data_IF_108374788267
#
_entry.id   IF_108374788267
#
_cell.length_a   1.000
_cell.length_b   1.000
_cell.length_c   1.000
_cell.angle_alpha   90.00
_cell.angle_beta   90.00
_cell.angle_gamma   90.00
#
_symmetry.space_group_name_H-M   'P 1'
#
loop_
_entity.id
_entity.type
_entity.pdbx_description
1 polymer ?
#
# COMPACT_ATOMS: atom_id res chain seq x y z
N UNK A 1 -1.34 11.41 6.24
CA UNK A 1 -2.13 12.18 5.62
C UNK A 1 -3.16 12.72 6.83
N UNK A 2 -4.02 13.84 5.80
CA UNK A 2 -5.08 14.60 7.10
C UNK A 2 -6.34 13.68 7.40
N UNK A 3 -6.70 14.24 8.70
CA UNK A 3 -8.12 13.36 9.23
C UNK A 3 -8.53 15.04 9.89
N UNK A 4 -9.51 15.11 10.18
CA UNK A 4 -10.40 16.28 10.75
C UNK A 4 -12.09 15.65 11.31
N UNK A 5 -12.01 16.32 12.11
CA UNK A 5 -13.67 15.98 12.82
C UNK A 5 -14.00 17.60 13.44
N UNK A 6 -15.26 17.94 12.86
CA UNK A 6 -15.81 19.19 13.14
C UNK A 6 -16.88 19.29 13.71
N UNK A 7 -16.64 20.43 14.51
CA UNK A 7 -17.95 20.90 15.56
C UNK A 7 -18.30 19.81 16.38
N UNK A 8 -17.22 19.65 17.06
CA UNK A 8 -17.29 18.24 18.45
C UNK A 8 -17.91 18.99 19.62
N UNK A 9 -18.76 18.47 20.43
CA UNK A 9 -19.27 19.12 21.61
C UNK A 9 -17.70 18.94 22.90
N UNK A 10 -17.86 20.08 23.59
CA UNK A 10 -16.67 20.09 24.60
C UNK A 10 -16.82 19.06 25.29
N UNK A 11 -15.99 17.75 25.90
CA UNK A 11 -15.61 16.70 26.20
C UNK A 11 -14.64 15.54 26.03
N UNK A 12 -14.40 14.95 26.77
CA UNK A 12 -13.26 14.02 26.11
C UNK A 12 -13.58 12.63 25.36
N UNK A 13 -12.67 12.47 24.41
CA UNK A 13 -12.69 11.65 23.56
C UNK A 13 -11.98 11.09 22.85
N UNK A 14 -11.88 9.38 22.70
CA UNK A 14 -10.44 8.75 21.99
C UNK A 14 -11.02 8.42 20.60
N UNK A 15 -9.83 8.31 19.86
CA UNK A 15 -9.72 8.15 18.85
C UNK A 15 -9.44 6.16 18.32
N UNK A 16 -10.02 5.65 17.51
CA UNK A 16 -9.89 4.46 16.57
C UNK A 16 -9.72 4.80 15.15
N UNK A 17 -8.15 3.92 14.84
CA UNK A 17 -7.56 3.39 13.93
C UNK A 17 -8.00 2.02 13.27
N UNK A 18 -9.11 1.78 12.44
CA UNK A 18 -8.97 0.88 12.00
C UNK A 18 -8.08 0.08 10.54
N UNK A 19 -7.02 -0.61 10.63
CA UNK A 19 -5.90 -0.77 9.84
C UNK A 19 -6.55 -2.07 9.36
N UNK A 20 -6.60 -2.37 7.77
CA UNK A 20 -6.57 -3.45 7.16
C UNK A 20 -5.31 -4.25 7.65
N UNK A 21 -4.93 -5.23 8.08
CA UNK A 21 -4.13 -5.76 8.75
C UNK A 21 -3.54 -7.40 7.28
N UNK A 22 -4.67 -7.21 6.69
CA UNK A 22 -4.39 -8.26 5.70
C UNK A 22 -3.23 -7.77 4.33
N UNK A 23 -3.72 -6.04 4.23
CA UNK A 23 -2.82 -5.13 3.67
C UNK A 23 -1.36 -4.66 4.67
N UNK A 24 -1.80 -3.58 5.25
CA UNK A 24 -0.75 -2.95 5.86
C UNK A 24 -0.54 -3.35 7.33
N UNK A 25 0.71 -3.59 8.09
CA UNK A 25 1.23 -3.29 9.03
C UNK A 25 1.54 -2.07 9.65
N UNK A 26 1.44 -1.74 11.10
CA UNK A 26 1.67 -0.74 11.75
C UNK A 26 2.81 -0.71 12.50
N UNK A 27 4.04 0.09 11.89
CA UNK A 27 5.43 -0.19 12.04
C UNK A 27 5.66 1.16 13.09
N UNK A 28 4.84 2.27 13.08
CA UNK A 28 5.59 3.73 13.98
C UNK A 28 3.81 4.50 14.64
N UNK A 29 4.05 5.03 15.61
CA UNK A 29 3.11 5.46 15.70
C UNK A 29 3.05 6.68 16.53
N UNK A 30 2.36 7.85 16.74
CA UNK A 30 2.20 8.80 17.76
C UNK A 30 1.01 8.84 18.20
N UNK A 31 0.50 9.09 19.73
CA UNK A 31 -0.83 9.07 20.32
C UNK A 31 -1.44 7.69 20.19
N UNK A 32 -1.78 7.01 18.85
CA UNK A 32 -1.99 5.82 18.68
C UNK A 32 -1.62 4.89 19.68
N UNK A 33 -1.86 3.39 20.61
CA UNK A 33 -1.11 2.28 20.92
C UNK A 33 -1.06 1.74 19.61
N UNK A 34 -0.52 0.59 19.97
CA UNK A 34 -0.09 -0.59 19.38
C UNK A 34 -1.51 -1.40 18.42
N UNK A 35 -2.59 -1.39 19.55
CA UNK A 35 -3.93 -1.56 19.81
C UNK A 35 -5.07 -0.87 18.29
N UNK A 36 -4.70 0.57 18.22
CA UNK A 36 -5.29 1.10 16.90
C UNK A 36 -5.66 2.26 18.02
N UNK A 37 -5.35 2.41 19.21
CA UNK A 37 -6.93 3.44 19.85
C UNK A 37 -6.01 4.04 20.70
N UNK A 38 -6.12 5.59 20.63
CA UNK A 38 -5.44 6.88 21.64
C UNK A 38 -5.86 6.58 22.78
N UNK A 39 -5.04 7.43 23.75
CA UNK A 39 -5.68 7.41 25.27
C UNK A 39 -6.77 8.71 24.92
N UNK A 40 -7.49 9.02 25.69
CA UNK A 40 -8.46 9.87 25.78
C UNK A 40 -7.87 11.25 25.48
N UNK A 41 -8.04 12.40 24.78
CA UNK A 41 -8.04 13.12 25.22
C UNK A 41 -9.05 14.42 24.89
N UNK A 42 -9.41 15.53 25.80
CA UNK A 42 -10.26 16.57 25.93
C UNK A 42 -10.35 17.74 25.16
N UNK A 43 -11.34 18.07 24.26
CA UNK A 43 -12.19 18.90 23.47
C UNK A 43 -12.45 20.03 24.10
N UNK A 44 -11.91 21.61 24.36
CA UNK A 44 -12.49 22.30 24.87
C UNK A 44 -13.21 23.09 24.23
N UNK A 45 -14.52 23.63 24.67
CA UNK A 45 -15.44 24.62 23.26
C UNK A 45 -14.62 25.52 22.45
N UNK A 46 -14.95 25.72 21.70
CA UNK A 46 -14.21 27.28 20.88
C UNK A 46 -12.67 27.46 20.52
N UNK A 47 -12.13 26.62 20.20
CA UNK A 47 -10.77 26.80 20.14
C UNK A 47 -10.19 25.38 18.77
N UNK A 48 -8.71 25.39 18.28
CA UNK A 48 -8.16 25.04 17.70
C UNK A 48 -7.59 23.50 18.34
N UNK A 49 -8.63 22.46 19.18
CA UNK A 49 -8.42 21.07 19.26
C UNK A 49 -7.66 20.03 17.92
N UNK A 50 -6.19 20.33 18.10
CA UNK A 50 -5.97 19.34 17.20
C UNK A 50 -5.05 18.39 18.19
N UNK A 51 -5.65 16.86 17.46
CA UNK A 51 -5.37 15.76 17.71
C UNK A 51 -3.97 15.55 16.79
N UNK A 52 -2.77 15.25 17.15
CA UNK A 52 -1.67 15.00 16.25
C UNK A 52 -1.04 13.59 16.37
N UNK A 53 -2.12 12.48 15.96
CA UNK A 53 -1.56 11.41 16.29
C UNK A 53 -1.78 10.77 14.94
N UNK A 54 -0.44 10.24 14.24
CA UNK A 54 -0.22 9.33 13.30
C UNK A 54 0.28 8.04 13.52
N UNK A 55 0.38 7.78 12.31
CA UNK A 55 0.85 6.28 12.50
C UNK A 55 1.57 6.10 10.81
N UNK A 56 2.40 5.07 10.74
CA UNK A 56 3.07 4.59 9.99
C UNK A 56 2.71 3.38 9.34
N UNK A 57 2.30 3.23 8.28
CA UNK A 57 2.24 1.60 7.65
C UNK A 57 2.99 1.11 6.50
N UNK A 58 3.62 0.03 6.45
CA UNK A 58 4.17 -0.48 6.08
C UNK A 58 3.10 -1.64 5.10
N UNK A 59 3.01 -1.86 3.58
CA UNK A 59 2.16 -2.66 3.23
C UNK A 59 2.68 -3.70 3.37
N UNK A 60 2.36 -4.77 3.31
CA UNK A 60 2.54 -6.42 3.63
C UNK A 60 2.69 -7.15 2.08
N UNK A 61 1.98 -6.15 1.12
CA UNK A 61 1.43 -6.93 -0.55
C UNK A 61 3.51 -6.52 -1.12
N UNK A 62 3.96 -7.55 -1.40
CA UNK A 62 5.11 -7.93 -2.62
C UNK A 62 4.26 -7.17 -3.93
N UNK A 63 5.30 -6.90 -4.70
CA UNK A 63 5.11 -6.86 -6.38
C UNK A 63 6.02 -7.47 -7.23
N UNK A 64 5.64 -8.08 -8.08
CA UNK A 64 6.63 -9.18 -9.15
C UNK A 64 6.54 -8.04 -10.35
N UNK A 65 7.48 -7.66 -11.41
CA UNK A 65 6.80 -7.02 -12.13
C UNK A 65 8.79 -7.10 -12.86
N UNK A 66 8.48 -6.49 -14.23
CA UNK A 66 9.66 -6.81 -15.28
C UNK A 66 9.25 -6.37 -16.43
N UNK A 67 10.17 -6.81 -17.51
CA UNK A 67 9.70 -6.47 -18.68
C UNK A 67 9.87 -7.89 -19.69
N UNK A 68 8.89 -8.10 -20.69
CA UNK A 68 9.31 -9.11 -21.70
C UNK A 68 9.82 -8.07 -22.85
N UNK A 69 11.05 -8.85 -23.54
CA UNK A 69 11.52 -8.33 -24.68
C UNK A 69 12.05 -9.53 -26.12
N UNK A 70 11.92 -8.89 -26.71
CA UNK A 70 12.64 -9.79 -27.80
C UNK A 70 14.06 -9.48 -27.85
N UNK A 71 14.55 -10.55 -27.78
CA UNK A 71 16.36 -10.80 -27.03
C UNK A 71 16.76 -11.13 -28.82
N UNK A 72 16.56 -10.10 -29.47
CA UNK A 72 17.13 -10.32 -31.39
C UNK A 72 18.44 -10.60 -30.92
N UNK A 73 19.71 -10.86 -30.28
CA UNK A 73 20.91 -10.88 -30.10
C UNK A 73 21.25 -12.26 -29.40
N UNK A 74 20.30 -12.78 -29.03
CA UNK A 74 20.05 -14.32 -28.36
C UNK A 74 21.19 -14.79 -27.02
N UNK A 75 21.24 -13.27 -26.30
CA UNK A 75 22.34 -13.43 -25.18
C UNK A 75 21.35 -13.66 -23.81
N UNK A 76 20.57 -13.24 -23.93
CA UNK A 76 19.31 -13.83 -22.37
C UNK A 76 19.48 -12.14 -21.59
N UNK A 77 19.84 -11.22 -22.01
CA UNK A 77 19.64 -10.22 -21.40
C UNK A 77 18.74 -8.79 -22.17
N UNK A 78 18.35 -8.21 -21.68
CA UNK A 78 17.84 -6.93 -21.76
C UNK A 78 18.61 -5.80 -22.35
N UNK A 79 18.91 -5.85 -23.78
CA UNK A 79 19.85 -4.98 -24.52
C UNK A 79 19.44 -3.89 -24.84
N UNK A 80 19.94 -2.40 -24.86
CA UNK A 80 19.15 -1.49 -25.28
C UNK A 80 18.97 -1.45 -26.79
N UNK A 81 18.24 -1.13 -27.04
CA UNK A 81 17.15 -1.09 -28.92
C UNK A 81 16.45 -2.85 -29.02
N UNK A 82 16.73 -3.46 -27.78
CA UNK A 82 15.41 -4.63 -27.52
C UNK A 82 13.89 -4.07 -27.69
N UNK A 83 13.17 -4.68 -28.20
CA UNK A 83 12.09 -4.02 -28.03
C UNK A 83 10.92 -4.97 -27.10
N UNK A 84 9.76 -4.59 -26.00
CA UNK A 84 9.12 -5.21 -25.29
C UNK A 84 8.15 -5.89 -26.05
N UNK A 85 7.62 -6.70 -25.69
CA UNK A 85 6.46 -7.62 -26.32
C UNK A 85 5.38 -7.46 -25.55
N UNK A 86 4.15 -6.70 -26.44
CA UNK A 86 2.79 -6.76 -25.53
C UNK A 86 1.76 -7.88 -25.72
N UNK A 87 1.02 -8.03 -25.14
CA UNK A 87 -0.10 -9.26 -24.98
C UNK A 87 0.32 -10.08 -24.40
N UNK A 88 1.67 -10.57 -24.05
CA UNK A 88 2.01 -11.58 -23.10
C UNK A 88 1.00 -11.49 -21.82
N UNK A 89 0.83 -13.01 -21.66
CA UNK A 89 -0.05 -13.50 -20.38
C UNK A 89 0.61 -13.93 -19.56
N UNK A 90 1.06 -13.52 -18.28
CA UNK A 90 2.04 -14.47 -17.41
C UNK A 90 1.34 -14.40 -16.34
N UNK A 91 0.90 -15.97 -15.88
CA UNK A 91 0.05 -16.35 -15.11
C UNK A 91 0.51 -16.60 -13.52
N UNK A 92 0.16 -16.21 -12.00
CA UNK A 92 1.14 -16.57 -10.97
C UNK A 92 0.84 -17.43 -10.82
N UNK A 93 1.03 -18.80 -10.20
CA UNK A 93 0.75 -19.61 -8.96
C UNK A 93 1.51 -19.76 -7.78
N UNK A 94 0.38 -20.45 -6.90
CA UNK A 94 1.07 -20.29 -5.38
C UNK A 94 1.72 -21.90 -5.55
N UNK A 95 2.10 -22.25 -4.62
CA UNK A 95 3.04 -24.11 -4.16
C UNK A 95 2.54 -25.20 -4.18
N UNK A 96 1.00 -24.66 -3.82
CA UNK A 96 -0.09 -25.81 -4.22
C UNK A 96 -0.62 -26.13 -5.83
N UNK A 97 -0.13 -24.91 -6.90
CA UNK A 97 -0.56 -25.03 -7.98
C UNK A 97 -1.94 -24.62 -8.43
N UNK A 98 -2.25 -23.69 -7.48
CA UNK A 98 -3.55 -22.73 -7.83
C UNK A 98 -3.09 -21.54 -8.37
N UNK A 99 -4.07 -20.80 -9.72
CA UNK A 99 -3.52 -19.33 -10.18
C UNK A 99 -4.06 -19.18 -9.56
N UNK A 100 -3.24 -17.75 -8.63
CA UNK A 100 -3.35 -16.82 -8.08
C UNK A 100 -3.49 -15.27 -8.68
N UNK A 101 -3.07 -15.14 -10.09
CA UNK A 101 -3.38 -13.81 -10.62
C UNK A 101 -3.00 -14.16 -12.42
N UNK A 102 -3.26 -13.42 -12.83
CA UNK A 102 -2.39 -13.21 -14.12
C UNK A 102 -2.32 -11.13 -14.51
N UNK A 103 -1.56 -11.28 -14.96
CA UNK A 103 -1.18 -9.73 -16.41
C UNK A 103 -1.06 -10.20 -17.22
N UNK A 104 -0.71 -8.77 -18.41
CA UNK A 104 -0.70 -9.29 -19.57
C UNK A 104 0.12 -8.08 -19.95
N UNK A 105 0.99 -8.20 -20.48
CA UNK A 105 2.28 -6.92 -20.77
C UNK A 105 1.41 -6.01 -21.66
N UNK A 106 1.97 -4.60 -21.22
CA UNK A 106 1.57 -3.53 -22.08
C UNK A 106 2.22 -3.22 -22.96
N UNK A 107 1.94 -2.18 -23.85
CA UNK A 107 2.52 -1.96 -25.30
C UNK A 107 4.29 -1.66 -25.23
N UNK A 108 4.69 -1.90 -23.78
CA UNK A 108 6.13 -1.95 -23.99
C UNK A 108 6.73 -2.65 -23.25
N UNK A 109 5.80 -4.07 -23.55
CA UNK A 109 6.05 -5.19 -22.79
C UNK A 109 6.29 -5.50 -20.79
N UNK A 110 5.53 -4.25 -20.33
CA UNK A 110 6.25 -4.28 -18.90
C UNK A 110 4.84 -5.37 -18.03
N UNK A 111 5.00 -5.97 -16.97
CA UNK A 111 3.74 -6.12 -16.61
C UNK A 111 4.76 -5.61 -14.67
N UNK A 112 3.43 -5.97 -13.91
CA UNK A 112 3.48 -5.81 -12.73
C UNK A 112 2.02 -6.20 -11.64
#
# INVERSE_FOLDING_TARGET
GFYQFNALQEGDYFAHIVIPQDQYKMVSTKQFGWDGWTDYFHIKGDGDNKLDADVGLLSQKGKIGETIWEDTNQNGKQDAGEPGISGVTLELYNIDGKKVQDVTTDEKGHYQ
#
